data_IF_588011128080
#
_entry.id   IF_588011128080
#
_cell.length_a   1.000
_cell.length_b   1.000
_cell.length_c   1.000
_cell.angle_alpha   90.00
_cell.angle_beta   90.00
_cell.angle_gamma   90.00
#
_symmetry.space_group_name_H-M   'P 1'
#
loop_
_entity.id
_entity.type
_entity.pdbx_description
1 polymer ?
#
# COMPACT_ATOMS: atom_id res chain seq x y z
N UNK A 1 84.34 -33.30 41.86
CA UNK A 1 83.43 -33.91 40.55
C UNK A 1 81.93 -34.10 40.90
N UNK A 2 81.06 -32.31 40.16
CA UNK A 2 80.35 -32.18 40.75
C UNK A 2 79.25 -32.80 39.42
N UNK A 3 78.31 -33.41 39.44
CA UNK A 3 77.17 -33.25 38.38
C UNK A 3 76.05 -31.94 38.61
N UNK A 4 76.16 -31.30 37.59
CA UNK A 4 74.71 -30.36 37.62
C UNK A 4 73.56 -31.04 36.51
N UNK A 5 72.49 -31.30 37.94
CA UNK A 5 71.34 -31.73 37.52
C UNK A 5 70.10 -30.78 36.94
N UNK A 6 70.21 -30.80 35.64
CA UNK A 6 69.66 -29.93 34.44
C UNK A 6 68.09 -30.06 34.83
N UNK A 7 66.97 -29.90 35.39
CA UNK A 7 65.62 -29.75 35.37
C UNK A 7 64.74 -29.01 34.56
N UNK A 8 64.54 -29.00 33.19
CA UNK A 8 63.43 -28.78 32.45
C UNK A 8 62.43 -28.38 32.83
N UNK A 9 61.53 -27.60 33.34
CA UNK A 9 60.09 -27.38 33.60
C UNK A 9 59.34 -27.39 32.04
N UNK A 10 58.72 -28.55 31.60
CA UNK A 10 57.85 -27.86 30.58
C UNK A 10 56.72 -27.06 30.88
N UNK A 11 56.70 -26.35 29.81
CA UNK A 11 55.71 -24.94 30.17
C UNK A 11 54.11 -25.64 29.51
N UNK A 12 53.47 -26.41 29.67
CA UNK A 12 52.22 -27.25 29.55
C UNK A 12 51.17 -25.86 28.81
N UNK A 13 51.57 -24.82 28.18
CA UNK A 13 50.47 -23.97 27.23
C UNK A 13 49.07 -24.73 27.34
N UNK A 14 47.63 -24.55 27.83
CA UNK A 14 46.63 -25.04 27.39
C UNK A 14 46.09 -24.36 26.54
N UNK A 15 46.31 -24.75 25.14
CA UNK A 15 45.11 -24.04 24.50
C UNK A 15 43.97 -24.08 24.41
N UNK A 16 43.32 -23.01 24.45
CA UNK A 16 41.46 -22.88 24.63
C UNK A 16 41.43 -22.38 23.86
N UNK A 17 40.06 -23.58 22.66
CA UNK A 17 39.54 -23.58 21.79
C UNK A 17 38.63 -21.81 22.21
N UNK A 18 38.84 -21.17 21.73
CA UNK A 18 37.48 -19.90 21.35
C UNK A 18 36.86 -20.22 20.30
N UNK A 19 35.50 -20.89 20.58
CA UNK A 19 34.67 -21.15 19.99
C UNK A 19 34.25 -20.03 19.46
N UNK A 20 34.21 -19.76 18.28
CA UNK A 20 33.38 -18.61 17.93
C UNK A 20 32.07 -19.11 17.19
N UNK A 21 31.17 -18.24 18.19
CA UNK A 21 29.47 -18.28 17.69
C UNK A 21 28.98 -17.48 17.07
N UNK A 22 29.80 -18.05 15.76
CA UNK A 22 28.75 -17.21 15.03
C UNK A 22 26.94 -17.29 14.61
N UNK A 23 26.42 -16.20 15.80
CA UNK A 23 25.04 -16.03 15.76
C UNK A 23 24.81 -15.61 14.89
N UNK A 24 24.49 -16.49 13.44
CA UNK A 24 23.93 -16.14 12.39
C UNK A 24 22.57 -15.05 12.46
N UNK A 25 22.57 -13.47 12.54
CA UNK A 25 21.38 -13.16 12.34
C UNK A 25 20.61 -13.40 11.28
N UNK A 26 19.75 -14.05 11.38
CA UNK A 26 19.05 -14.13 10.09
C UNK A 26 17.49 -13.02 10.51
N UNK A 27 17.97 -11.88 10.08
CA UNK A 27 17.31 -11.02 9.68
C UNK A 27 16.25 -11.36 9.06
N UNK A 28 15.04 -11.96 9.33
CA UNK A 28 13.84 -12.18 9.01
C UNK A 28 13.15 -10.85 8.45
N UNK A 29 13.38 -10.73 6.90
CA UNK A 29 12.57 -10.24 6.20
C UNK A 29 11.25 -10.37 6.12
N UNK A 30 10.52 -9.67 7.50
CA UNK A 30 9.65 -9.69 7.93
C UNK A 30 8.84 -9.68 6.49
N UNK A 31 7.70 -10.39 6.13
CA UNK A 31 6.77 -9.29 4.89
C UNK A 31 5.92 -8.47 6.00
N UNK A 32 6.42 -7.25 5.85
CA UNK A 32 5.47 -5.86 5.89
C UNK A 32 4.13 -6.25 5.30
N UNK A 33 3.61 -6.19 6.02
CA UNK A 33 2.05 -5.45 5.64
C UNK A 33 1.71 -4.27 4.97
N UNK A 34 1.12 -4.31 3.81
CA UNK A 34 1.07 -2.73 2.76
C UNK A 34 0.58 -1.63 3.56
N UNK A 35 0.93 -0.82 2.71
CA UNK A 35 0.37 0.44 3.59
C UNK A 35 -0.39 1.41 2.15
N UNK A 36 -1.59 1.46 2.62
CA UNK A 36 -2.77 2.30 1.66
C UNK A 36 -3.18 3.83 2.09
N UNK A 37 -2.86 4.31 1.18
CA UNK A 37 -2.97 5.67 1.05
C UNK A 37 -3.88 6.39 0.18
N UNK A 38 -5.03 7.43 0.79
CA UNK A 38 -5.99 7.26 0.31
C UNK A 38 -6.50 9.04 0.07
N UNK A 39 -6.11 9.60 -0.88
CA UNK A 39 -6.25 10.84 -1.59
C UNK A 39 -7.68 11.05 -2.05
N UNK A 40 -8.29 12.07 -1.40
CA UNK A 40 -9.53 13.03 -2.00
C UNK A 40 -9.47 13.76 -3.19
N UNK A 41 -9.85 13.16 -4.68
CA UNK A 41 -9.54 14.56 -5.52
C UNK A 41 -10.91 15.59 -5.80
N UNK A 42 -12.19 15.33 -4.53
CA UNK A 42 -13.20 15.83 -4.91
C UNK A 42 -13.20 17.55 -4.30
N UNK A 43 -13.99 18.14 -4.78
CA UNK A 43 -14.06 19.23 -4.51
C UNK A 43 -14.62 19.62 -3.58
N UNK A 44 -14.80 20.60 -2.76
CA UNK A 44 -15.48 21.50 -1.59
C UNK A 44 -17.11 21.08 -1.91
N UNK A 45 -17.62 20.46 -0.44
CA UNK A 45 -19.26 20.11 -1.01
C UNK A 45 -19.72 18.92 -1.42
N UNK A 46 -18.66 18.66 -2.31
CA UNK A 46 -18.44 16.92 -3.05
C UNK A 46 -18.08 15.69 -2.16
N UNK A 47 -18.45 14.66 -2.61
CA UNK A 47 -17.90 13.04 -2.02
C UNK A 47 -17.48 13.39 -0.72
N UNK A 48 -15.79 13.23 -0.81
CA UNK A 48 -15.27 13.08 1.16
C UNK A 48 -15.79 14.52 1.90
N UNK A 49 -15.89 15.35 0.85
CA UNK A 49 -15.65 17.06 1.62
C UNK A 49 -17.31 17.15 1.92
N UNK A 50 -18.29 16.40 1.14
CA UNK A 50 -19.45 16.68 1.32
C UNK A 50 -20.00 16.60 3.04
N UNK A 51 -20.45 18.20 3.40
CA UNK A 51 -20.61 18.49 5.37
C UNK A 51 -22.72 18.46 5.28
N UNK A 52 -23.08 17.68 4.12
CA UNK A 52 -24.52 17.30 4.41
C UNK A 52 -24.14 16.59 5.99
N UNK A 53 -25.26 16.92 7.12
CA UNK A 53 -25.27 16.61 7.98
C UNK A 53 -25.98 14.78 7.99
N UNK A 54 -25.54 13.84 8.65
CA UNK A 54 -26.09 12.57 8.46
C UNK A 54 -25.82 11.76 9.96
N UNK A 55 -27.03 11.17 10.85
CA UNK A 55 -26.68 10.58 11.86
C UNK A 55 -25.70 8.98 11.39
N UNK A 56 -25.19 8.91 12.91
CA UNK A 56 -24.35 7.60 12.84
C UNK A 56 -25.00 5.96 12.47
N UNK A 57 -24.73 5.68 11.42
CA UNK A 57 -25.45 4.11 11.30
C UNK A 57 -24.40 2.96 11.38
N UNK A 58 -24.82 1.84 11.23
CA UNK A 58 -24.05 0.60 11.32
C UNK A 58 -22.70 0.24 11.79
N UNK A 59 -22.46 0.89 12.73
CA UNK A 59 -21.36 1.61 13.35
C UNK A 59 -20.17 2.33 12.93
N UNK A 60 -20.55 3.32 11.53
CA UNK A 60 -20.26 4.27 11.17
C UNK A 60 -20.38 5.33 12.10
N UNK A 61 -19.33 5.62 12.70
CA UNK A 61 -19.91 7.22 14.08
C UNK A 61 -19.61 8.45 13.27
N UNK A 62 -19.48 8.59 11.73
CA UNK A 62 -19.26 9.68 10.42
C UNK A 62 -20.66 11.01 10.94
N UNK A 63 -20.42 11.95 11.27
CA UNK A 63 -21.64 12.94 11.38
C UNK A 63 -21.84 13.12 10.18
N UNK A 64 -20.97 13.76 9.35
CA UNK A 64 -21.26 14.23 8.20
C UNK A 64 -21.47 12.74 6.84
N UNK A 65 -21.96 12.84 5.69
CA UNK A 65 -21.97 12.36 4.46
C UNK A 65 -20.30 12.00 4.03
N UNK A 66 -19.11 12.92 4.02
CA UNK A 66 -17.93 13.06 3.62
C UNK A 66 -17.39 12.70 4.92
N UNK A 67 -17.60 11.84 6.30
CA UNK A 67 -17.25 11.40 6.99
C UNK A 67 -17.13 10.03 7.18
N UNK A 68 -18.61 9.88 6.37
CA UNK A 68 -19.28 8.52 6.90
C UNK A 68 -18.52 7.65 5.71
N UNK A 69 -18.20 8.41 4.04
CA UNK A 69 -17.64 7.47 3.07
C UNK A 69 -15.94 7.53 3.60
N UNK A 70 -15.46 8.41 3.77
CA UNK A 70 -13.63 8.08 4.18
C UNK A 70 -13.93 7.01 5.00
N UNK A 71 -14.77 7.00 6.26
CA UNK A 71 -14.77 5.93 7.25
C UNK A 71 -14.68 4.84 6.57
N UNK A 72 -15.54 4.89 5.51
CA UNK A 72 -15.73 3.33 5.16
C UNK A 72 -14.51 3.12 3.95
N UNK A 73 -14.37 3.48 3.22
CA UNK A 73 -12.90 3.37 2.48
C UNK A 73 -11.79 3.45 3.40
N UNK A 74 -11.52 3.81 4.37
CA UNK A 74 -10.32 3.90 5.41
C UNK A 74 -10.40 2.13 6.06
N UNK A 75 -12.14 1.43 6.40
CA UNK A 75 -12.26 0.57 7.15
C UNK A 75 -11.85 -0.87 5.69
N UNK A 76 -12.03 -0.50 4.48
CA UNK A 76 -11.69 -0.80 3.42
C UNK A 76 -10.44 -1.48 3.37
N UNK A 77 -9.74 0.06 3.34
CA UNK A 77 -8.19 -0.44 2.90
C UNK A 77 -7.52 -0.87 3.96
N UNK A 78 -8.08 -0.85 5.63
CA UNK A 78 -7.40 -1.51 6.76
C UNK A 78 -7.26 -3.24 6.52
N UNK A 79 -8.71 -3.77 5.65
CA UNK A 79 -8.78 -4.81 5.48
C UNK A 79 -7.93 -5.58 4.44
N UNK A 80 -7.26 -5.23 3.84
CA UNK A 80 -6.39 -5.22 2.65
C UNK A 80 -4.95 -5.05 2.79
N UNK A 81 -4.74 -3.82 3.77
CA UNK A 81 -3.43 -3.49 4.65
C UNK A 81 -3.11 -5.01 5.21
N UNK A 82 -3.74 -5.56 6.31
CA UNK A 82 -3.60 -7.13 6.76
C UNK A 82 -3.71 -8.02 5.68
N UNK A 83 -3.94 -8.25 4.41
CA UNK A 83 -4.19 -9.32 3.56
C UNK A 83 -3.33 -8.58 2.57
N UNK A 84 -2.53 -7.93 2.24
CA UNK A 84 -1.37 -7.62 1.38
C UNK A 84 -0.51 -7.34 1.93
N UNK A 85 0.86 -7.55 1.32
CA UNK A 85 2.12 -7.78 2.03
C UNK A 85 2.91 -6.76 0.80
N UNK A 86 3.48 -5.13 0.93
CA UNK A 86 4.41 -4.78 0.23
C UNK A 86 5.18 -3.26 1.16
N UNK A 87 6.45 -3.26 0.46
CA UNK A 87 7.33 -2.28 1.02
C UNK A 87 7.04 -1.04 0.12
N UNK A 88 6.42 -1.09 -0.41
CA UNK A 88 5.84 0.01 -1.59
C UNK A 88 4.42 0.75 -0.80
N UNK A 89 4.24 1.86 -0.79
CA UNK A 89 2.52 2.09 -0.26
C UNK A 89 2.19 1.93 -1.95
N UNK A 90 0.96 1.68 -1.12
CA UNK A 90 -0.17 1.85 -2.55
C UNK A 90 -1.18 3.16 -2.40
N UNK A 91 -0.78 3.62 -3.62
CA UNK A 91 -1.59 5.37 -3.25
C UNK A 91 -3.07 5.05 -4.33
N UNK A 92 -4.01 5.45 -3.37
CA UNK A 92 -5.59 5.59 -4.49
C UNK A 92 -5.96 7.02 -4.33
N UNK A 93 -6.07 7.20 -5.09
CA UNK A 93 -7.24 8.23 -5.56
C UNK A 93 -8.47 8.05 -5.86
N UNK A 94 -9.40 8.81 -5.13
CA UNK A 94 -10.56 8.44 -4.65
C UNK A 94 -11.22 9.79 -4.85
N UNK A 95 -12.55 9.79 -5.52
CA UNK A 95 -13.77 10.44 -5.55
C UNK A 95 -14.99 10.39 -5.96
N UNK A 96 -15.98 11.34 -5.93
CA UNK A 96 -17.50 10.90 -6.46
C UNK A 96 -17.15 12.04 -7.78
N UNK A 97 -17.80 11.39 -8.91
CA UNK A 97 -17.66 12.15 -10.00
C UNK A 97 -19.07 11.63 -10.98
N UNK A 98 -19.45 12.78 -11.48
CA UNK A 98 -20.39 12.79 -12.39
C UNK A 98 -20.59 11.71 -13.36
N UNK A 99 -20.52 10.12 -13.15
CA UNK A 99 -20.91 9.46 -14.10
C UNK A 99 -22.30 9.18 -15.05
N UNK A 100 -22.08 8.32 -15.92
CA UNK A 100 -23.14 8.21 -16.86
C UNK A 100 -24.05 7.15 -15.55
N UNK A 101 -25.66 8.20 -16.05
CA UNK A 101 -26.82 7.96 -15.20
C UNK A 101 -27.86 8.19 -16.09
N UNK A 102 -28.67 6.79 -16.22
CA UNK A 102 -30.53 7.26 -16.42
C UNK A 102 -31.49 6.50 -16.35
N UNK A 103 -32.69 7.11 -16.42
CA UNK A 103 -33.73 6.42 -15.52
C UNK A 103 -33.84 4.76 -15.23
N UNK A 104 -33.11 4.12 -15.95
CA UNK A 104 -33.17 2.73 -15.77
C UNK A 104 -31.49 2.10 -15.73
N UNK A 105 -31.05 2.88 -15.67
CA UNK A 105 -29.15 2.08 -15.79
C UNK A 105 -28.36 3.38 -15.18
N UNK A 106 -27.64 3.04 -14.11
CA UNK A 106 -26.79 3.80 -13.88
C UNK A 106 -24.82 3.00 -13.56
N UNK A 107 -23.76 3.73 -14.24
CA UNK A 107 -22.60 3.77 -13.59
C UNK A 107 -22.51 3.90 -12.31
N UNK A 108 -22.25 3.06 -11.34
CA UNK A 108 -22.74 3.08 -9.61
C UNK A 108 -20.90 3.53 -9.42
N UNK A 109 -20.09 3.11 -9.78
CA UNK A 109 -18.78 3.60 -9.69
C UNK A 109 -18.10 2.47 -10.46
N UNK A 110 -16.67 2.97 -10.31
CA UNK A 110 -15.23 2.22 -10.84
C UNK A 110 -13.95 2.01 -10.43
N UNK A 111 -13.16 1.16 -10.54
CA UNK A 111 -12.19 0.72 -9.73
C UNK A 111 -11.12 1.14 -11.18
N UNK A 112 -9.70 1.06 -11.15
CA UNK A 112 -8.79 0.70 -11.94
C UNK A 112 -6.87 0.87 -11.61
N UNK A 113 -6.11 0.27 -11.94
CA UNK A 113 -4.96 1.11 -12.48
C UNK A 113 -5.11 2.10 -13.06
N UNK A 114 -4.42 3.03 -12.48
CA UNK A 114 -3.97 4.35 -12.55
C UNK A 114 -2.97 3.94 -13.91
N UNK A 115 -1.95 3.17 -13.72
CA UNK A 115 -1.71 2.71 -15.15
C UNK A 115 -0.72 1.16 -15.25
N UNK A 116 -0.03 0.86 -15.90
CA UNK A 116 0.53 -0.94 -16.67
C UNK A 116 1.67 -0.58 -16.51
N UNK A 117 2.63 -1.33 -16.31
CA UNK A 117 4.46 -1.03 -16.73
C UNK A 117 4.61 -2.63 -17.38
N UNK A 118 5.61 -2.53 -18.32
CA UNK A 118 6.08 -3.64 -18.79
C UNK A 118 7.41 -4.27 -18.40
N UNK A 119 7.26 -5.42 -18.37
CA UNK A 119 9.29 -6.08 -18.15
C UNK A 119 9.34 -5.26 -16.53
N UNK A 120 8.54 -5.33 -15.40
CA UNK A 120 9.17 -4.71 -14.39
C UNK A 120 10.18 -5.70 -13.80
N UNK A 121 11.44 -4.74 -12.85
CA UNK A 121 12.31 -5.38 -12.17
C UNK A 121 11.69 -6.50 -11.44
N UNK A 122 11.97 -7.95 -11.32
CA UNK A 122 11.16 -8.57 -10.42
C UNK A 122 9.91 -9.23 -10.72
N UNK A 123 9.42 -9.01 -11.83
CA UNK A 123 8.36 -9.73 -12.43
C UNK A 123 8.75 -10.78 -14.00
N UNK A 124 8.10 -11.45 -14.40
CA UNK A 124 7.88 -12.50 -15.61
C UNK A 124 8.04 -11.63 -16.86
N UNK A 125 9.10 -11.66 -17.24
CA UNK A 125 9.65 -11.29 -18.58
C UNK A 125 8.32 -11.26 -19.36
N UNK A 126 8.30 -10.00 -20.27
CA UNK A 126 7.25 -10.44 -21.29
C UNK A 126 5.38 -10.19 -21.05
N UNK A 127 5.33 -9.37 -19.48
CA UNK A 127 4.43 -9.79 -18.97
C UNK A 127 4.22 -8.29 -18.65
N UNK A 128 2.30 -7.38 -18.73
CA UNK A 128 2.40 -6.44 -18.09
C UNK A 128 1.83 -6.61 -16.85
N UNK A 129 1.82 -5.25 -16.09
CA UNK A 129 1.16 -5.48 -14.39
C UNK A 129 0.59 -4.16 -14.33
N UNK A 130 -0.40 -4.24 -13.43
CA UNK A 130 -0.85 -3.26 -12.77
C UNK A 130 0.15 -2.27 -12.06
N UNK A 131 -0.24 -0.83 -12.01
CA UNK A 131 1.34 -0.25 -11.26
C UNK A 131 1.85 -0.42 -9.52
N UNK A 132 0.96 -0.90 -8.60
CA UNK A 132 1.20 -0.82 -7.72
C UNK A 132 1.59 -2.87 -7.74
N UNK A 133 1.32 -3.49 -8.43
CA UNK A 133 1.88 -5.11 -8.32
C UNK A 133 3.61 -4.39 -8.94
N UNK A 134 3.41 -3.71 -9.99
CA UNK A 134 4.68 -3.20 -10.87
C UNK A 134 5.71 -2.72 -9.44
N UNK A 135 5.12 -2.02 -8.67
CA UNK A 135 5.73 -1.22 -7.90
C UNK A 135 6.19 -2.60 -6.25
N UNK A 136 5.18 -3.22 -6.21
CA UNK A 136 6.06 -4.30 -5.66
C UNK A 136 6.41 -4.99 -5.79
N UNK A 137 6.66 -5.37 -7.04
CA UNK A 137 7.89 -6.28 -7.83
C UNK A 137 9.04 -5.94 -7.34
N UNK A 138 9.04 -4.46 -8.21
CA UNK A 138 10.34 -3.65 -8.66
C UNK A 138 10.68 -3.28 -6.94
N UNK A 139 10.08 -3.18 -6.03
CA UNK A 139 10.91 -3.09 -4.59
C UNK A 139 10.44 -1.46 -4.63
N UNK A 140 10.03 -0.64 -5.27
CA UNK A 140 10.17 0.97 -5.36
C UNK A 140 8.87 1.04 -6.04
N UNK A 141 8.95 2.86 -6.01
CA UNK A 141 7.81 3.49 -6.77
C UNK A 141 8.23 3.90 -8.07
N UNK A 142 7.50 2.83 -9.11
CA UNK A 142 8.17 3.20 -10.62
C UNK A 142 7.96 4.24 -11.55
N UNK A 143 6.86 5.10 -10.80
CA UNK A 143 6.40 6.40 -11.24
C UNK A 143 7.17 7.55 -10.15
N UNK A 144 8.02 7.16 -9.27
CA UNK A 144 8.96 8.27 -8.74
C UNK A 144 9.83 8.91 -9.41
N UNK A 145 9.57 10.57 -9.88
CA UNK A 145 10.61 10.89 -10.64
C UNK A 145 9.99 11.06 -12.09
N UNK A 146 8.93 10.48 -12.04
CA UNK A 146 8.46 10.26 -13.59
C UNK A 146 7.30 11.75 -13.78
N UNK A 147 7.57 12.19 -15.11
CA UNK A 147 6.94 13.69 -15.34
C UNK A 147 5.62 13.46 -15.36
N UNK A 148 4.63 14.17 -14.42
CA UNK A 148 3.37 14.60 -14.18
C UNK A 148 2.35 14.73 -16.05
N UNK A 149 2.10 13.55 -15.90
CA UNK A 149 1.10 13.63 -17.84
C UNK A 149 0.04 14.84 -17.99
N UNK A 150 0.01 15.87 -16.80
CA UNK A 150 -1.23 16.47 -16.93
C UNK A 150 -2.23 16.40 -15.74
N UNK A 151 -2.10 14.54 -15.82
CA UNK A 151 -3.64 14.42 -15.07
C UNK A 151 -3.50 14.68 -13.54
N UNK A 152 -2.42 15.04 -13.35
CA UNK A 152 -2.00 15.30 -11.36
C UNK A 152 -1.97 14.13 -10.90
N UNK A 153 -1.98 13.00 -11.19
CA UNK A 153 -1.36 11.41 -10.65
C UNK A 153 -0.76 10.92 -11.23
N UNK A 154 0.93 11.26 -10.82
CA UNK A 154 2.02 10.95 -11.22
C UNK A 154 2.55 9.48 -10.14
N UNK A 155 2.42 9.75 -9.27
CA UNK A 155 2.48 8.57 -8.16
C UNK A 155 1.31 7.83 -7.57
N UNK A 156 0.06 8.01 -8.40
CA UNK A 156 -1.37 7.23 -8.08
C UNK A 156 -1.12 5.72 -8.55
N UNK A 157 -1.30 4.82 -7.80
CA UNK A 157 -1.46 3.61 -8.20
C UNK A 157 -2.99 2.87 -8.49
N UNK A 158 -3.78 3.22 -8.21
CA UNK A 158 -5.38 3.22 -8.22
C UNK A 158 -5.92 4.73 -8.26
N UNK A 159 -7.09 4.52 -9.24
CA UNK A 159 -7.96 5.51 -8.98
C UNK A 159 -9.56 4.56 -8.85
N UNK A 160 -9.90 5.38 -7.90
CA UNK A 160 -11.85 4.81 -7.60
C UNK A 160 -12.60 6.28 -7.56
N UNK A 161 -14.14 6.14 -8.36
CA UNK A 161 -14.95 6.88 -8.31
C UNK A 161 -16.31 6.03 -8.10
N UNK A 162 -16.91 7.03 -7.19
CA UNK A 162 -18.17 6.56 -7.40
C UNK A 162 -19.17 7.68 -8.17
N UNK A 163 -20.46 7.65 -8.36
CA UNK A 163 -21.17 8.34 -8.88
C UNK A 163 -22.13 9.27 -7.79
N UNK A 164 -21.86 10.92 -7.93
CA UNK A 164 -22.62 11.60 -7.63
C UNK A 164 -24.27 11.87 -8.06
N UNK A 165 -23.97 11.36 -9.85
CA UNK A 165 -25.63 11.42 -9.73
C UNK A 165 -26.63 10.71 -9.06
N UNK A 166 -26.60 9.79 -8.41
CA UNK A 166 -27.46 8.35 -7.99
C UNK A 166 -28.12 9.10 -7.15
N UNK A 167 -29.58 8.85 -6.97
CA UNK A 167 -30.59 9.52 -6.42
C UNK A 167 -30.78 11.37 -6.73
N UNK A 168 -30.44 11.71 -8.37
CA UNK A 168 -30.88 12.60 -8.66
C UNK A 168 -31.73 12.74 -9.65
N UNK A 169 -32.94 13.36 -9.92
CA UNK A 169 -33.98 13.45 -10.94
C UNK A 169 -32.97 12.85 -12.24
N UNK A 170 -33.66 12.04 -12.87
CA UNK A 170 -33.50 11.03 -14.14
C UNK A 170 -32.48 10.14 -13.80
N UNK A 171 -32.13 9.54 -12.83
CA UNK A 171 -31.26 8.92 -12.31
C UNK A 171 -31.61 7.62 -11.80
N UNK A 172 -31.75 7.21 -12.03
CA UNK A 172 -32.83 5.13 -11.69
C UNK A 172 -34.30 5.82 -10.53
N UNK A 173 -34.70 6.50 -11.62
CA UNK A 173 -35.68 7.17 -11.08
C UNK A 173 -37.23 6.25 -11.68
N UNK A 174 -36.96 5.15 -12.25
CA UNK A 174 -38.30 4.26 -12.63
C UNK A 174 -39.00 3.57 -12.45
#
# INVERSE_FOLDING_TARGET
MQTMKNSSRGLVRKLVPMACVMTSLLAGLGAQAATIVISSRDAAGVGFNDPTPVDPVGGNPGTTLGEQRMIVYRHVANLWEAALQSNVTIQVSAGWEALSCTATGAVLGSAGAWNIWYDVPGGIPGTWYPQALANKLAGFNLADGQADDGSGYGNVDIKTQFNINLGNAGCLTG
#
